data_IF_359928170335
#
_entry.id   IF_359928170335
#
_cell.length_a   1.000
_cell.length_b   1.000
_cell.length_c   1.000
_cell.angle_alpha   90.00
_cell.angle_beta   90.00
_cell.angle_gamma   90.00
#
_symmetry.space_group_name_H-M   'P 1'
#
loop_
_entity.id
_entity.type
_entity.pdbx_description
1 polymer ?
#
# COMPACT_ATOMS: atom_id res chain seq x y z
N UNK A 1 -4.67 -16.26 -3.05
CA UNK A 1 -3.26 -16.00 -2.84
C UNK A 1 -3.26 -14.70 -3.07
N UNK A 2 -2.73 -14.15 -1.85
CA UNK A 2 -2.34 -12.32 -1.94
C UNK A 2 -1.19 -12.43 -2.61
N UNK A 3 -1.31 -11.27 -3.70
CA UNK A 3 -0.45 -10.69 -4.67
C UNK A 3 0.90 -10.25 -3.72
N UNK A 4 2.04 -10.00 -4.59
CA UNK A 4 3.02 -9.31 -3.70
C UNK A 4 3.41 -8.16 -3.82
N UNK A 5 3.48 -7.95 -2.32
CA UNK A 5 3.75 -6.38 -2.48
C UNK A 5 5.09 -5.88 -3.22
N UNK A 6 5.24 -4.67 -3.43
CA UNK A 6 6.79 -4.16 -3.61
C UNK A 6 7.43 -3.72 -2.83
N UNK A 7 8.76 -3.78 -2.46
CA UNK A 7 9.39 -4.09 -1.85
C UNK A 7 9.83 -2.02 -1.01
N UNK A 8 9.44 -1.21 -2.34
CA UNK A 8 9.48 0.28 -2.19
C UNK A 8 8.52 1.19 -2.43
N UNK A 9 8.35 2.26 -2.37
CA UNK A 9 7.26 3.05 -2.48
C UNK A 9 8.00 3.89 -4.18
N UNK A 10 9.01 3.52 -4.29
CA UNK A 10 9.18 3.84 -5.56
C UNK A 10 8.90 3.22 -6.85
N UNK A 11 8.40 2.00 -6.49
CA UNK A 11 8.02 0.72 -7.50
C UNK A 11 6.74 0.79 -7.57
N UNK A 12 5.95 1.16 -6.33
CA UNK A 12 4.47 1.38 -6.28
C UNK A 12 4.19 2.82 -7.05
N UNK A 13 5.11 3.91 -7.22
CA UNK A 13 4.96 5.41 -7.73
C UNK A 13 4.10 4.87 -9.06
N UNK A 14 3.95 4.39 -9.86
CA UNK A 14 3.25 3.50 -11.27
C UNK A 14 2.12 2.89 -11.12
N UNK A 15 1.18 2.55 -9.71
CA UNK A 15 0.22 1.82 -9.40
C UNK A 15 -0.92 2.89 -9.69
N UNK A 16 -2.21 2.38 -10.08
CA UNK A 16 -3.09 2.91 -10.41
C UNK A 16 -3.76 2.16 -8.69
N UNK A 17 -5.03 2.81 -8.80
CA UNK A 17 -6.10 1.95 -7.49
C UNK A 17 -6.18 0.62 -7.56
N UNK A 18 -6.12 0.22 -8.54
CA UNK A 18 -6.85 -1.54 -9.14
C UNK A 18 -5.55 -2.37 -8.10
N UNK A 19 -4.02 -2.02 -7.91
CA UNK A 19 -3.26 -2.53 -7.45
C UNK A 19 -3.60 -2.51 -5.86
N UNK A 20 -3.73 -1.57 -5.40
CA UNK A 20 -4.34 -1.40 -4.07
C UNK A 20 -5.11 -1.95 -3.46
N UNK A 21 -6.47 -2.06 -4.34
CA UNK A 21 -7.72 -2.56 -4.24
C UNK A 21 -7.54 -4.43 -4.25
N UNK A 22 -6.58 -4.47 -5.07
CA UNK A 22 -6.43 -6.06 -4.92
C UNK A 22 -5.63 -6.54 -4.51
N UNK A 23 -5.20 -6.01 -3.33
CA UNK A 23 -4.04 -6.26 -2.21
C UNK A 23 -5.26 -6.44 -0.76
N UNK A 24 -5.91 -5.07 -0.54
CA UNK A 24 -6.78 -5.02 0.20
C UNK A 24 -8.03 -5.90 0.68
N UNK A 25 -8.72 -6.07 -1.04
CA UNK A 25 -9.88 -6.95 -1.21
C UNK A 25 -9.03 -8.55 -0.41
N UNK A 26 -7.92 -8.82 -1.03
CA UNK A 26 -7.50 -9.94 -0.43
C UNK A 26 -6.71 -10.21 0.98
N UNK A 27 -6.74 -8.99 1.90
CA UNK A 27 -7.07 -8.92 2.86
C UNK A 27 -8.16 -9.34 3.56
N UNK A 28 -9.32 -8.26 2.92
CA UNK A 28 -10.33 -8.25 4.16
C UNK A 28 -11.53 -9.98 3.55
N UNK A 29 -11.17 -10.13 2.52
CA UNK A 29 -11.61 -11.81 2.55
C UNK A 29 -11.02 -12.71 3.11
N UNK A 30 -10.22 -12.50 4.21
CA UNK A 30 -9.23 -13.37 5.43
C UNK A 30 -9.85 -13.83 6.21
N UNK A 31 -10.73 -15.07 6.84
CA UNK A 31 -11.17 -15.06 8.25
C UNK A 31 -9.93 -14.81 9.25
N UNK A 32 -10.35 -13.89 9.93
CA UNK A 32 -9.35 -13.90 11.38
C UNK A 32 -9.32 -14.75 12.56
N UNK A 33 -8.53 -15.12 13.44
CA UNK A 33 -8.01 -16.30 14.22
C UNK A 33 -7.13 -15.44 15.15
N UNK A 34 -7.07 -16.28 16.35
CA UNK A 34 -6.03 -15.29 16.99
C UNK A 34 -4.69 -15.86 16.71
N UNK A 35 -4.33 -16.59 15.93
CA UNK A 35 -3.36 -17.17 15.14
C UNK A 35 -2.54 -16.41 14.16
N UNK A 36 -3.54 -15.59 13.55
CA UNK A 36 -3.71 -15.06 12.13
C UNK A 36 -3.64 -13.68 12.02
N UNK A 37 -4.32 -13.02 13.10
CA UNK A 37 -4.65 -11.88 13.18
C UNK A 37 -3.16 -10.64 13.15
N UNK A 38 -2.22 -11.12 14.14
CA UNK A 38 -0.82 -10.65 14.37
C UNK A 38 -0.03 -10.41 12.67
N UNK A 39 -0.45 -11.41 12.26
CA UNK A 39 0.16 -11.45 10.40
C UNK A 39 -0.59 -10.56 9.92
N UNK A 40 -1.95 -10.65 9.75
CA UNK A 40 -2.53 -9.64 8.93
C UNK A 40 -2.87 -8.38 9.33
N UNK A 41 -2.46 -7.84 10.50
CA UNK A 41 -1.99 -6.85 10.84
C UNK A 41 -0.88 -6.36 10.53
N UNK A 42 -0.20 -6.91 10.51
CA UNK A 42 1.40 -6.84 10.02
C UNK A 42 1.52 -6.21 8.35
N UNK A 43 0.77 -7.53 7.52
CA UNK A 43 0.19 -6.81 6.23
C UNK A 43 -0.43 -5.85 5.90
N UNK A 44 -1.69 -5.24 6.84
CA UNK A 44 -2.62 -4.48 6.52
C UNK A 44 -1.87 -2.87 6.73
N UNK A 45 -0.65 -3.16 7.79
CA UNK A 45 -0.02 -1.57 8.12
C UNK A 45 1.29 -1.68 7.01
N UNK A 46 1.73 -2.80 6.60
CA UNK A 46 2.29 -2.79 5.14
C UNK A 46 2.10 -1.83 4.18
N UNK A 47 0.70 -2.14 3.70
CA UNK A 47 -0.11 -1.77 2.74
C UNK A 47 -0.65 0.01 2.95
N UNK A 48 -0.98 -0.11 4.24
CA UNK A 48 -1.56 1.45 4.44
C UNK A 48 -0.06 2.07 4.51
N UNK A 49 1.29 1.71 5.01
CA UNK A 49 2.54 2.52 4.95
C UNK A 49 3.27 2.94 3.34
N UNK A 50 3.02 2.08 2.78
CA UNK A 50 3.53 2.08 1.09
C UNK A 50 2.52 3.40 0.67
N UNK A 51 0.79 3.49 1.15
CA UNK A 51 -0.02 4.28 0.17
C UNK A 51 0.50 5.55 0.47
N UNK A 52 0.95 5.85 1.94
CA UNK A 52 1.14 6.56 3.23
C UNK A 52 2.84 7.58 2.23
N UNK A 53 3.48 6.39 2.29
CA UNK A 53 4.38 7.15 0.97
C UNK A 53 4.78 7.31 0.13
N UNK A 54 3.92 6.46 -0.64
CA UNK A 54 3.39 6.97 -2.49
C UNK A 54 2.81 8.38 -2.14
N UNK A 55 2.01 8.86 -1.71
CA UNK A 55 1.29 9.97 -1.19
C UNK A 55 2.28 11.08 -0.82
N UNK A 56 3.03 10.84 -0.05
CA UNK A 56 3.91 11.81 0.62
C UNK A 56 4.95 12.19 -0.77
N UNK A 57 5.39 11.18 -1.33
CA UNK A 57 6.52 11.50 -2.58
C UNK A 57 5.28 12.60 -3.64
N UNK A 58 4.78 11.89 -3.85
CA UNK A 58 3.41 12.50 -4.89
C UNK A 58 3.18 14.12 -4.50
N UNK A 59 2.98 13.97 -3.38
CA UNK A 59 2.92 15.24 -2.35
C UNK A 59 4.22 16.30 -2.83
N UNK A 60 5.26 15.82 -2.18
CA UNK A 60 6.68 16.71 -2.52
C UNK A 60 6.89 17.23 -3.93
N UNK A 61 7.22 15.75 -5.02
CA UNK A 61 6.77 16.07 -6.34
C UNK A 61 5.98 17.43 -6.93
N UNK A 62 4.74 17.80 -6.42
CA UNK A 62 4.17 18.53 -6.64
C UNK A 62 3.65 19.92 -5.72
N UNK A 63 4.91 20.01 -5.13
CA UNK A 63 5.02 21.10 -4.09
C UNK A 63 6.58 21.77 -4.24
N UNK A 64 7.78 20.73 -4.75
CA UNK A 64 8.49 21.22 -5.09
C UNK A 64 9.06 21.88 -6.82
N UNK A 65 8.00 21.46 -7.10
CA UNK A 65 8.19 22.38 -8.82
C UNK A 65 6.80 23.53 -8.80
N UNK A 66 7.78 25.04 -8.10
CA UNK A 66 6.70 25.94 -8.30
C UNK A 66 7.04 26.69 -9.63
N UNK A 67 7.06 26.05 -10.99
CA UNK A 67 7.65 26.38 -12.32
C UNK A 67 6.52 26.76 -12.78
N UNK A 68 5.05 26.54 -12.42
CA UNK A 68 3.43 27.42 -13.35
C UNK A 68 4.08 28.73 -13.34
#
# INVERSE_FOLDING_TARGET
MKPTMPATAQAALEWGWDQYAAHASALTQQTLTAASCTAWLADWTQLASLLDEVAARLVIASTVDTTD
#
